data_IF_778560056215
#
_entry.id   IF_778560056215
#
_cell.length_a   1.000
_cell.length_b   1.000
_cell.length_c   1.000
_cell.angle_alpha   90.00
_cell.angle_beta   90.00
_cell.angle_gamma   90.00
#
_symmetry.space_group_name_H-M   'P 1'
#
loop_
_entity.id
_entity.type
_entity.pdbx_description
1 polymer ?
#
# COMPACT_ATOMS: atom_id res chain seq x y z
N UNK A 1 -2.53 -41.51 2.49
CA UNK A 1 -1.73 -40.38 2.16
C UNK A 1 -2.71 -39.42 2.57
N UNK A 2 -3.77 -39.08 2.78
CA UNK A 2 -4.57 -37.68 3.19
C UNK A 2 -3.92 -37.12 4.44
N UNK A 3 -3.11 -37.66 5.30
CA UNK A 3 -3.20 -37.23 6.60
C UNK A 3 -1.97 -36.18 6.30
N UNK A 4 -1.06 -37.41 5.68
CA UNK A 4 0.45 -36.52 5.37
C UNK A 4 0.02 -35.18 4.47
N UNK A 5 -0.86 -35.16 3.71
CA UNK A 5 -1.29 -34.00 2.98
C UNK A 5 -1.97 -33.04 3.79
N UNK A 6 -2.57 -33.08 4.66
CA UNK A 6 -3.24 -31.85 5.69
C UNK A 6 -2.24 -31.59 6.58
N UNK A 7 -1.07 -32.52 7.18
CA UNK A 7 -0.02 -32.36 8.10
C UNK A 7 1.06 -31.12 7.19
N UNK A 8 1.22 -31.45 5.99
CA UNK A 8 1.76 -30.59 5.01
C UNK A 8 1.31 -28.89 4.86
N UNK A 9 0.22 -28.99 4.87
CA UNK A 9 -0.43 -28.10 4.39
C UNK A 9 -0.73 -27.18 5.81
N UNK A 10 -0.92 -27.79 7.07
CA UNK A 10 -0.57 -26.94 8.61
C UNK A 10 0.60 -26.78 8.61
N UNK A 11 1.72 -27.20 8.17
CA UNK A 11 3.41 -26.72 8.43
C UNK A 11 3.24 -25.48 7.39
N UNK A 12 2.92 -25.71 6.22
CA UNK A 12 2.87 -24.31 4.79
C UNK A 12 2.20 -23.85 5.69
N UNK A 13 1.27 -23.28 6.23
CA UNK A 13 0.89 -22.33 6.92
C UNK A 13 1.22 -21.42 8.11
N UNK A 14 1.91 -22.69 9.33
CA UNK A 14 2.70 -22.11 10.21
C UNK A 14 3.86 -21.55 9.60
N UNK A 15 4.51 -21.63 8.60
CA UNK A 15 5.33 -21.30 7.77
C UNK A 15 5.17 -19.74 7.00
N UNK A 16 4.54 -19.70 6.50
CA UNK A 16 3.94 -18.46 6.07
C UNK A 16 3.40 -17.91 7.35
N UNK A 17 2.50 -18.12 8.33
CA UNK A 17 2.26 -17.36 9.17
C UNK A 17 3.70 -16.83 9.73
N UNK A 18 4.64 -17.22 10.20
CA UNK A 18 6.04 -16.96 10.88
C UNK A 18 6.63 -15.87 9.95
N UNK A 19 6.95 -16.12 8.48
CA UNK A 19 7.37 -15.15 7.55
C UNK A 19 6.69 -13.91 7.56
N UNK A 20 5.31 -13.67 7.98
CA UNK A 20 4.36 -12.66 7.35
C UNK A 20 4.60 -12.10 8.84
N UNK A 21 4.62 -12.36 10.17
CA UNK A 21 5.11 -12.37 11.39
C UNK A 21 6.23 -11.47 11.40
N UNK A 22 7.54 -11.95 10.81
CA UNK A 22 8.46 -11.90 10.76
C UNK A 22 8.60 -10.30 10.12
N UNK A 23 8.16 -10.55 8.90
CA UNK A 23 8.47 -9.00 7.77
C UNK A 23 7.33 -8.10 8.44
N UNK A 24 6.02 -8.21 9.13
CA UNK A 24 5.62 -7.41 9.59
C UNK A 24 6.34 -6.27 10.81
N UNK A 25 7.02 -7.06 11.48
CA UNK A 25 7.79 -6.81 12.79
C UNK A 25 9.14 -5.27 12.36
N UNK A 26 9.42 -6.31 11.38
CA UNK A 26 11.00 -5.57 10.42
C UNK A 26 10.34 -4.47 9.90
N UNK A 27 9.24 -3.93 9.25
CA UNK A 27 8.28 -2.60 8.61
C UNK A 27 8.14 -2.22 10.06
N UNK A 28 7.33 -2.59 10.83
CA UNK A 28 7.18 -1.86 12.28
C UNK A 28 8.34 -1.17 12.78
N UNK A 29 9.35 -1.76 13.30
CA UNK A 29 10.69 -1.11 13.76
C UNK A 29 11.55 -0.46 12.64
N UNK A 30 11.50 -0.33 11.56
CA UNK A 30 11.73 0.75 10.71
C UNK A 30 11.21 1.29 10.93
N UNK A 31 9.73 1.44 10.41
CA UNK A 31 8.51 2.64 10.47
C UNK A 31 8.95 3.52 11.78
N UNK A 32 8.80 2.97 13.14
CA UNK A 32 9.18 3.67 14.16
C UNK A 32 10.46 4.62 14.39
N UNK A 33 11.51 3.73 13.92
CA UNK A 33 12.94 4.09 13.58
C UNK A 33 13.04 5.69 12.75
N UNK A 34 12.29 5.40 11.64
CA UNK A 34 12.35 7.01 11.07
C UNK A 34 11.39 7.85 11.66
N UNK A 35 10.22 7.36 12.22
CA UNK A 35 9.51 8.54 13.08
C UNK A 35 10.47 9.44 13.84
N UNK A 36 11.37 8.39 14.95
CA UNK A 36 12.03 9.14 16.02
C UNK A 36 12.91 9.78 15.50
N UNK A 37 13.91 9.17 13.96
CA UNK A 37 14.98 10.12 13.51
C UNK A 37 14.50 11.15 13.09
N UNK A 38 13.06 11.43 12.70
CA UNK A 38 12.68 12.52 12.20
C UNK A 38 12.15 13.07 13.12
N UNK A 39 11.82 12.62 14.28
CA UNK A 39 11.50 13.72 15.24
C UNK A 39 12.74 14.58 16.06
N UNK A 40 13.45 13.46 15.87
CA UNK A 40 14.90 14.18 16.36
C UNK A 40 15.37 15.44 16.11
N UNK A 41 15.06 14.89 14.54
CA UNK A 41 15.64 16.04 13.44
C UNK A 41 15.01 17.45 13.74
N UNK A 42 13.85 17.26 13.47
CA UNK A 42 12.78 18.36 13.15
C UNK A 42 11.57 19.18 14.43
N UNK A 43 12.29 18.18 15.93
CA UNK A 43 11.54 17.79 17.28
C UNK A 43 9.83 18.11 16.70
N UNK A 44 9.25 17.51 15.68
CA UNK A 44 7.94 17.52 15.49
C UNK A 44 7.54 16.12 14.97
N UNK A 45 6.43 15.89 14.93
CA UNK A 45 5.69 14.59 15.04
C UNK A 45 4.79 15.10 13.85
N UNK A 46 4.63 15.58 13.29
CA UNK A 46 3.31 16.12 12.57
C UNK A 46 3.90 16.18 10.96
N UNK A 47 3.19 16.00 9.95
CA UNK A 47 2.97 16.03 8.57
C UNK A 47 3.52 16.80 8.37
N UNK A 48 4.14 17.13 7.18
CA UNK A 48 4.51 18.33 6.33
C UNK A 48 3.43 18.69 5.75
N UNK A 49 2.69 20.28 5.60
CA UNK A 49 1.70 20.82 5.34
C UNK A 49 1.42 20.30 3.48
N UNK A 50 0.60 19.79 3.45
CA UNK A 50 0.14 19.42 1.78
C UNK A 50 1.17 17.93 1.21
N UNK A 51 1.61 17.38 2.50
CA UNK A 51 1.85 16.15 1.98
C UNK A 51 1.08 14.82 2.07
N UNK A 52 -0.32 14.81 2.23
CA UNK A 52 -0.75 14.26 2.00
C UNK A 52 -2.05 14.16 0.47
N UNK A 53 -2.67 13.32 0.73
CA UNK A 53 -4.05 12.76 -1.03
C UNK A 53 -4.42 14.31 -0.76
N UNK A 54 -4.31 14.78 -1.68
CA UNK A 54 -5.54 16.33 -1.73
C UNK A 54 -6.71 15.94 -2.00
N UNK A 55 -7.65 17.03 -1.00
CA UNK A 55 -8.92 16.88 -0.39
C UNK A 55 -10.17 17.27 -1.56
N UNK A 56 -9.40 18.10 -2.24
CA UNK A 56 -10.09 18.61 -3.87
C UNK A 56 -9.23 18.07 -4.65
N UNK A 57 -9.99 17.90 -5.98
CA UNK A 57 -9.94 17.43 -7.67
C UNK A 57 -9.68 18.81 -7.80
N UNK A 58 -8.19 18.96 -8.45
CA UNK A 58 -8.09 20.33 -9.26
C UNK A 58 -8.21 20.36 -10.53
N UNK A 59 -8.64 21.12 -11.64
CA UNK A 59 -8.76 21.12 -13.10
C UNK A 59 -7.79 20.52 -13.89
N UNK A 60 -6.55 20.32 -13.52
CA UNK A 60 -5.95 19.55 -14.16
C UNK A 60 -5.50 17.86 -14.09
N UNK A 61 -6.23 17.94 -12.59
CA UNK A 61 -6.31 16.12 -11.95
C UNK A 61 -7.90 15.49 -13.35
N UNK A 62 -8.52 16.58 -13.54
CA UNK A 62 -9.48 16.24 -13.79
C UNK A 62 -9.71 16.35 -15.29
N UNK A 63 -9.19 17.09 -16.12
CA UNK A 63 -8.49 17.27 -17.26
C UNK A 63 -7.76 15.63 -17.95
N UNK A 64 -6.84 15.76 -17.11
CA UNK A 64 -5.87 14.35 -17.33
C UNK A 64 -6.82 13.46 -17.45
N UNK A 65 -8.12 13.24 -16.23
CA UNK A 65 -8.87 11.75 -16.35
C UNK A 65 -9.47 12.15 -17.50
N UNK A 66 -10.04 13.04 -17.93
CA UNK A 66 -10.97 13.33 -19.18
C UNK A 66 -10.17 12.68 -20.23
N UNK A 67 -9.14 13.10 -20.82
CA UNK A 67 -8.01 12.84 -21.52
C UNK A 67 -8.04 11.37 -21.40
N UNK A 68 -7.87 11.09 -20.28
CA UNK A 68 -7.36 9.52 -20.72
C UNK A 68 -9.41 8.50 -20.98
N UNK A 69 -10.03 9.45 -20.88
CA UNK A 69 -11.12 8.52 -20.79
C UNK A 69 -11.51 8.57 -22.67
N UNK A 70 -11.15 9.67 -22.92
CA UNK A 70 -11.41 10.34 -24.35
C UNK A 70 -10.31 9.19 -24.95
N UNK A 71 -9.14 9.39 -25.06
CA UNK A 71 -7.94 7.96 -25.63
C UNK A 71 -8.09 6.76 -25.25
N UNK A 72 -8.73 6.10 -23.77
CA UNK A 72 -9.11 4.95 -23.75
C UNK A 72 -10.49 4.69 -24.94
N UNK A 73 -11.61 5.48 -25.18
CA UNK A 73 -12.51 5.06 -26.09
C UNK A 73 -12.03 4.51 -27.38
N UNK A 74 -11.78 3.10 -27.37
CA UNK A 74 -12.00 2.24 -28.62
C UNK A 74 -13.63 2.39 -28.81
N UNK A 75 -14.14 1.31 -29.75
CA UNK A 75 -15.50 2.22 -30.44
C UNK A 75 -16.66 2.29 -29.64
N UNK A 76 -16.83 2.89 -30.06
CA UNK A 76 -18.63 3.35 -30.05
C UNK A 76 -19.90 1.90 -30.25
N UNK A 77 -19.63 0.95 -29.28
CA UNK A 77 -20.60 -0.17 -29.83
C UNK A 77 -21.72 0.61 -29.42
N UNK A 78 -22.58 1.48 -30.66
CA UNK A 78 -23.88 2.04 -31.23
C UNK A 78 -24.69 0.76 -31.09
N UNK A 79 -25.68 0.30 -30.34
CA UNK A 79 -26.50 -0.45 -30.01
C UNK A 79 -27.51 0.03 -30.93
#
# INVERSE_FOLDING_TARGET
MEQKLMAFGHTQCKIAWKSFVQNFQKQFQETVSRCIKVFRETGSVTRKKGSGRPSKRTDETINAVEEIMENESGPQFVA
#
